data_IF_015860131604
#
_entry.id   IF_015860131604
#
_cell.length_a   1.000
_cell.length_b   1.000
_cell.length_c   1.000
_cell.angle_alpha   90.00
_cell.angle_beta   90.00
_cell.angle_gamma   90.00
#
_symmetry.space_group_name_H-M   'P 1'
#
loop_
_entity.id
_entity.type
_entity.pdbx_description
1 polymer ?
#
# COMPACT_ATOMS: atom_id res chain seq x y z
N UNK A 1 45.65 24.11 59.58
CA UNK A 1 44.92 24.24 59.27
C UNK A 1 44.55 23.61 57.92
N UNK A 2 43.13 23.08 57.88
CA UNK A 2 42.76 22.13 57.13
C UNK A 2 42.33 22.78 55.51
N UNK A 3 42.80 22.66 54.69
CA UNK A 3 41.93 23.26 53.60
C UNK A 3 41.17 22.11 52.59
N UNK A 4 40.08 22.37 52.65
CA UNK A 4 38.83 20.91 52.36
C UNK A 4 38.96 20.97 50.90
N UNK A 5 39.07 19.28 50.49
CA UNK A 5 38.70 19.37 49.16
C UNK A 5 37.69 20.22 48.27
N UNK A 6 37.53 20.45 47.04
CA UNK A 6 36.27 20.76 46.88
C UNK A 6 36.86 19.75 45.12
N UNK A 7 36.12 18.61 45.15
CA UNK A 7 35.89 17.69 44.24
C UNK A 7 34.96 17.86 43.30
N UNK A 8 34.99 19.36 42.52
CA UNK A 8 33.68 18.98 41.46
C UNK A 8 33.43 17.96 40.41
N UNK A 9 32.66 17.22 40.90
CA UNK A 9 31.75 16.12 39.88
C UNK A 9 30.74 16.55 39.10
N UNK A 10 31.54 16.98 37.64
CA UNK A 10 30.71 17.57 36.82
C UNK A 10 29.70 16.51 35.99
N UNK A 11 28.09 16.31 36.84
CA UNK A 11 27.67 15.42 36.52
C UNK A 11 26.82 15.72 34.76
N UNK A 12 27.12 14.73 34.13
CA UNK A 12 26.52 14.71 32.71
C UNK A 12 25.56 14.25 32.81
N UNK A 13 24.43 15.29 32.66
CA UNK A 13 23.15 14.86 33.06
C UNK A 13 23.10 14.43 30.71
N UNK A 14 23.51 12.59 30.54
CA UNK A 14 22.64 12.47 29.42
C UNK A 14 21.22 12.85 28.82
N UNK A 15 20.87 13.70 28.22
CA UNK A 15 19.73 13.51 28.17
C UNK A 15 19.37 12.89 27.06
N UNK A 16 19.08 11.46 27.26
CA UNK A 16 18.36 10.51 26.27
C UNK A 16 17.35 10.97 25.60
N UNK A 17 17.09 11.83 24.76
CA UNK A 17 15.82 12.51 23.87
C UNK A 17 15.19 10.96 23.60
N UNK A 18 13.84 10.36 23.90
CA UNK A 18 13.73 9.15 23.54
C UNK A 18 13.25 9.44 21.85
N UNK A 19 14.20 8.21 21.38
CA UNK A 19 13.75 8.58 19.86
C UNK A 19 12.15 8.65 19.70
N UNK A 20 11.93 9.55 19.01
CA UNK A 20 10.39 9.50 18.70
C UNK A 20 10.29 8.73 17.99
N UNK A 21 9.14 7.66 18.18
CA UNK A 21 9.05 6.28 16.81
C UNK A 21 8.55 7.26 16.37
N UNK A 22 9.18 7.13 15.12
CA UNK A 22 7.84 8.00 14.05
C UNK A 22 6.62 6.91 13.53
N UNK A 23 5.89 7.57 13.59
CA UNK A 23 5.04 6.34 13.65
C UNK A 23 4.65 5.79 12.08
N UNK A 24 4.24 4.35 12.82
CA UNK A 24 4.25 3.55 11.99
C UNK A 24 3.04 3.25 10.84
N UNK A 25 3.03 2.50 9.99
CA UNK A 25 1.92 3.33 8.48
C UNK A 25 1.59 2.15 7.79
N UNK A 26 0.93 2.24 7.31
CA UNK A 26 0.10 0.95 5.99
C UNK A 26 0.39 2.47 4.90
N UNK A 27 0.46 1.94 3.56
CA UNK A 27 0.54 2.87 2.03
C UNK A 27 -0.04 1.69 1.38
N UNK A 28 -1.03 2.85 1.08
CA UNK A 28 -1.83 2.47 -0.23
C UNK A 28 -1.36 3.32 -1.34
N UNK A 29 -1.26 1.99 -2.17
CA UNK A 29 -0.61 2.40 -3.47
C UNK A 29 -1.82 2.54 -4.89
N UNK A 30 -1.91 3.38 -5.30
CA UNK A 30 -2.90 3.32 -6.73
C UNK A 30 -2.49 3.91 -7.39
N UNK A 31 -3.11 3.44 -8.49
CA UNK A 31 -2.52 4.07 -10.12
C UNK A 31 -4.17 4.36 -10.15
N UNK A 32 -4.32 5.33 -11.05
CA UNK A 32 -5.95 5.54 -11.00
C UNK A 32 -6.77 4.92 -12.37
N UNK A 33 -7.72 4.41 -13.42
CA UNK A 33 -8.12 4.17 -14.42
C UNK A 33 -8.44 5.91 -14.77
N UNK A 34 -7.51 5.93 -16.37
CA UNK A 34 -7.65 7.19 -16.94
C UNK A 34 -7.06 7.18 -18.41
N UNK A 35 -7.36 7.76 -19.51
CA UNK A 35 -6.95 7.82 -20.69
C UNK A 35 -6.74 5.93 -21.45
N UNK A 36 -7.83 5.61 -20.99
CA UNK A 36 -7.60 3.99 -21.89
C UNK A 36 -6.81 2.77 -20.86
N UNK A 37 -6.63 3.22 -19.72
CA UNK A 37 -5.48 2.92 -18.86
C UNK A 37 -6.45 1.98 -17.65
N UNK A 38 -6.19 0.83 -17.97
CA UNK A 38 -6.72 0.26 -16.16
C UNK A 38 -6.18 0.34 -15.34
N UNK A 39 -6.75 1.30 -14.15
CA UNK A 39 -5.89 1.32 -12.99
C UNK A 39 -5.46 0.12 -12.10
N UNK A 40 -5.06 0.53 -10.86
CA UNK A 40 -4.59 -0.54 -9.78
C UNK A 40 -4.27 0.04 -8.59
N UNK A 41 -4.51 -1.12 -7.31
CA UNK A 41 -4.18 -0.74 -6.24
C UNK A 41 -3.10 -1.68 -5.62
N UNK A 42 -2.53 -1.12 -4.66
CA UNK A 42 -1.88 -2.52 -3.40
C UNK A 42 -1.67 -1.53 -2.67
N UNK A 43 -0.75 -2.76 -1.61
CA UNK A 43 -0.79 -2.20 -0.33
C UNK A 43 0.74 -2.35 0.16
N UNK A 44 0.76 -1.45 0.93
CA UNK A 44 2.13 -1.94 1.52
C UNK A 44 2.30 -1.54 3.04
N UNK A 45 3.19 -2.37 3.89
CA UNK A 45 2.92 -2.43 5.26
C UNK A 45 4.59 -2.27 5.54
N UNK A 46 4.87 -1.42 6.85
CA UNK A 46 6.12 -1.33 7.57
C UNK A 46 6.44 -2.29 8.06
N UNK A 47 8.24 -2.89 7.90
CA UNK A 47 9.26 -3.87 8.64
C UNK A 47 9.50 -3.25 9.78
N UNK A 48 9.51 -4.48 10.46
CA UNK A 48 10.12 -4.22 11.83
C UNK A 48 11.15 -5.23 12.37
N UNK A 49 12.44 -4.67 13.47
CA UNK A 49 12.87 -5.74 14.18
C UNK A 49 13.03 -5.49 15.64
N UNK A 50 13.06 -6.39 16.05
CA UNK A 50 13.06 -6.76 17.60
C UNK A 50 14.26 -6.30 17.84
N UNK A 51 14.84 -5.36 18.86
CA UNK A 51 16.20 -5.17 19.28
C UNK A 51 15.96 -5.25 21.04
N UNK A 52 17.21 -6.56 21.09
CA UNK A 52 16.72 -6.49 22.90
C UNK A 52 18.35 -5.40 23.50
N UNK A 53 17.48 -4.91 24.11
CA UNK A 53 18.68 -3.68 24.96
C UNK A 53 18.96 -4.27 26.56
N UNK A 54 19.72 -4.13 27.22
CA UNK A 54 19.49 -4.19 28.66
C UNK A 54 19.82 -2.72 29.01
N UNK A 55 18.74 -2.54 30.17
CA UNK A 55 18.29 -1.27 30.84
C UNK A 55 18.24 -1.23 32.26
N UNK A 56 19.10 -0.49 32.41
CA UNK A 56 19.01 -0.65 34.12
C UNK A 56 17.64 0.19 34.69
N UNK A 57 16.81 -0.21 35.30
CA UNK A 57 15.22 0.32 35.75
C UNK A 57 15.29 0.25 37.49
N UNK A 58 15.41 0.78 38.29
CA UNK A 58 15.90 0.50 39.57
C UNK A 58 16.87 -0.03 39.80
N UNK A 59 17.96 0.47 38.92
CA UNK A 59 19.23 -0.65 39.82
C UNK A 59 19.26 -1.91 40.11
N UNK A 60 18.31 -2.22 38.91
CA UNK A 60 17.93 -3.83 38.34
C UNK A 60 18.76 -4.30 36.84
N UNK A 61 19.26 -4.54 36.20
CA UNK A 61 19.25 -4.66 34.72
C UNK A 61 18.12 -5.67 34.67
N UNK A 62 17.39 -4.63 33.60
CA UNK A 62 16.26 -5.35 33.08
C UNK A 62 16.57 -5.71 31.35
N UNK A 63 16.23 -6.59 30.85
CA UNK A 63 16.26 -6.84 29.73
C UNK A 63 14.75 -6.42 28.39
N UNK A 64 14.85 -5.07 28.14
CA UNK A 64 13.66 -4.93 26.82
C UNK A 64 13.82 -5.03 25.63
N UNK A 65 12.73 -5.64 25.28
CA UNK A 65 12.45 -5.51 23.67
C UNK A 65 12.26 -4.61 23.32
N UNK A 66 13.01 -3.80 22.14
CA UNK A 66 12.34 -2.55 21.30
C UNK A 66 12.06 -2.92 19.73
N UNK A 67 10.55 -2.35 19.40
CA UNK A 67 10.71 -3.22 18.24
C UNK A 67 10.87 -1.79 17.33
N UNK A 68 11.87 -2.05 16.94
CA UNK A 68 12.25 -0.76 15.44
C UNK A 68 11.79 -1.03 14.22
N UNK A 69 11.37 -0.04 13.78
CA UNK A 69 11.16 -0.03 11.87
C UNK A 69 12.01 0.16 11.25
N UNK A 70 12.60 -1.26 10.25
CA UNK A 70 13.59 -1.16 9.39
C UNK A 70 13.58 -0.12 8.57
N UNK A 71 12.41 0.83 8.17
CA UNK A 71 11.96 1.52 6.95
C UNK A 71 11.99 0.97 5.81
N UNK A 72 12.05 -0.10 5.84
CA UNK A 72 11.50 -1.53 4.39
C UNK A 72 10.40 -1.37 4.51
N UNK A 73 9.35 -2.04 3.54
CA UNK A 73 8.11 -2.18 3.34
C UNK A 73 8.07 -3.52 2.90
N UNK A 74 6.81 -4.63 3.01
CA UNK A 74 6.14 -5.35 2.50
C UNK A 74 4.75 -5.29 1.92
N UNK A 75 5.11 -5.21 0.35
CA UNK A 75 4.26 -5.06 -0.60
C UNK A 75 3.45 -6.14 -0.82
N UNK A 76 2.05 -6.31 -0.65
CA UNK A 76 0.75 -6.91 -1.70
C UNK A 76 -0.01 -6.36 -2.18
N UNK A 77 -0.22 -7.70 -3.28
CA UNK A 77 -0.62 -7.63 -4.51
C UNK A 77 -1.37 -8.47 -5.05
N UNK A 78 -2.47 -8.25 -5.83
CA UNK A 78 -3.10 -9.37 -6.54
C UNK A 78 -3.70 -8.89 -8.13
N UNK A 79 -3.52 -9.69 -8.89
CA UNK A 79 -3.43 -9.50 -10.10
C UNK A 79 -3.83 -10.36 -10.85
N UNK A 80 -4.50 -10.16 -12.10
CA UNK A 80 -5.62 -11.61 -12.74
C UNK A 80 -3.89 -12.00 -13.66
N UNK A 81 -4.85 -12.92 -14.69
CA UNK A 81 -3.69 -13.61 -15.27
C UNK A 81 -3.35 -12.49 -16.52
N UNK A 82 -2.36 -12.85 -17.21
CA UNK A 82 -1.23 -11.27 -17.95
C UNK A 82 -2.17 -11.19 -19.12
N UNK A 83 -2.96 -12.07 -19.54
CA UNK A 83 -4.11 -11.75 -20.44
C UNK A 83 -5.50 -12.58 -20.16
N UNK A 84 -6.48 -11.25 -20.08
CA UNK A 84 -7.95 -11.53 -19.97
C UNK A 84 -8.38 -11.22 -21.29
N UNK A 85 -9.08 -12.78 -22.18
CA UNK A 85 -10.09 -12.37 -23.11
C UNK A 85 -11.27 -11.26 -22.61
N UNK A 86 -11.87 -10.88 -23.30
CA UNK A 86 -13.09 -9.66 -23.33
C UNK A 86 -14.22 -10.40 -23.24
N UNK A 87 -14.36 -11.54 -23.37
CA UNK A 87 -15.49 -12.96 -22.03
C UNK A 87 -15.39 -13.30 -21.42
N UNK A 88 -13.88 -13.09 -20.81
CA UNK A 88 -13.50 -13.85 -19.73
C UNK A 88 -13.07 -12.95 -18.17
N UNK A 89 -13.91 -11.57 -18.50
CA UNK A 89 -14.16 -10.74 -17.36
C UNK A 89 -15.02 -10.86 -16.45
N UNK A 90 -16.13 -11.63 -16.62
CA UNK A 90 -16.86 -12.74 -15.83
C UNK A 90 -16.68 -13.18 -14.85
N UNK A 91 -15.19 -14.23 -15.66
CA UNK A 91 -15.04 -15.35 -14.85
C UNK A 91 -13.66 -15.53 -13.23
N UNK A 92 -14.14 -16.56 -12.95
CA UNK A 92 -12.81 -17.09 -11.75
C UNK A 92 -11.58 -16.85 -12.56
N UNK A 93 -10.64 -16.37 -12.78
CA UNK A 93 -9.63 -16.64 -12.94
C UNK A 93 -8.29 -17.16 -12.29
N UNK A 94 -7.47 -17.77 -12.80
CA UNK A 94 -6.32 -17.99 -11.72
C UNK A 94 -5.57 -16.71 -11.34
N UNK A 95 -5.64 -16.57 -9.93
CA UNK A 95 -4.83 -15.49 -8.88
C UNK A 95 -3.21 -14.74 -9.80
N UNK A 96 -2.95 -13.84 -9.43
CA UNK A 96 -1.63 -13.65 -9.21
C UNK A 96 -0.91 -12.72 -7.97
N UNK A 97 -1.00 -13.65 -6.90
CA UNK A 97 -0.52 -13.31 -5.60
C UNK A 97 1.27 -12.31 -5.62
N UNK A 98 1.32 -11.16 -5.27
CA UNK A 98 2.54 -11.18 -4.47
C UNK A 98 2.53 -10.27 -3.45
N UNK A 99 4.00 -11.20 -3.14
CA UNK A 99 4.11 -10.43 -1.45
C UNK A 99 5.78 -9.42 -1.78
N UNK A 100 6.07 -8.76 -1.93
CA UNK A 100 7.62 -8.12 -2.19
C UNK A 100 7.98 -7.42 -0.80
N UNK A 101 9.12 -7.25 -1.19
CA UNK A 101 10.54 -8.41 -1.81
C UNK A 101 10.54 -9.96 -1.12
N UNK A 102 10.72 -10.38 -2.42
CA UNK A 102 10.32 -12.46 -2.32
C UNK A 102 11.79 -12.49 -1.50
N UNK A 103 12.87 -12.06 -1.81
CA UNK A 103 14.11 -12.10 -1.40
C UNK A 103 14.76 -11.00 -0.60
N UNK A 104 16.44 -11.28 -0.23
CA UNK A 104 17.15 -10.28 0.29
C UNK A 104 17.45 -9.55 -1.02
N UNK A 105 17.77 -9.92 -2.22
CA UNK A 105 18.99 -9.69 -3.38
C UNK A 105 17.67 -8.96 -4.37
N UNK A 106 16.50 -8.79 -3.80
CA UNK A 106 15.22 -7.79 -4.54
C UNK A 106 15.67 -6.24 -4.29
N UNK A 107 15.57 -5.49 -4.73
CA UNK A 107 15.47 -3.81 -3.98
C UNK A 107 14.26 -3.93 -2.93
N UNK A 108 15.16 -3.22 -2.26
CA UNK A 108 14.08 -2.54 -1.15
C UNK A 108 12.90 -2.14 -1.11
N UNK A 109 11.81 -1.87 -0.75
CA UNK A 109 10.39 -1.25 -0.93
C UNK A 109 10.67 -0.16 0.02
N UNK A 110 10.37 1.14 0.05
CA UNK A 110 9.92 2.32 0.29
C UNK A 110 9.15 2.57 -0.25
N UNK A 111 8.38 3.83 0.73
CA UNK A 111 7.77 5.18 0.07
C UNK A 111 7.68 5.74 -0.98
N UNK A 112 9.01 6.00 -0.98
CA UNK A 112 9.81 7.11 -1.89
C UNK A 112 10.04 6.31 -2.81
N UNK A 113 9.69 4.68 -3.26
CA UNK A 113 10.11 3.76 -3.96
C UNK A 113 8.85 4.01 -5.01
N UNK A 114 7.30 3.70 -4.55
CA UNK A 114 6.33 4.34 -5.26
C UNK A 114 6.43 5.28 -5.83
N UNK A 115 6.63 6.51 -5.78
CA UNK A 115 6.80 7.91 -5.61
C UNK A 115 7.49 8.66 -6.83
N UNK A 116 8.34 7.13 -6.79
CA UNK A 116 9.90 8.04 -7.81
C UNK A 116 9.80 6.88 -8.71
N UNK A 117 9.82 5.23 -8.94
CA UNK A 117 10.00 4.38 -9.65
C UNK A 117 9.07 3.10 -9.80
N UNK A 118 7.58 3.50 -9.20
CA UNK A 118 6.45 2.93 -9.68
C UNK A 118 6.45 1.47 -8.88
N UNK A 119 5.72 -0.40 -9.65
CA UNK A 119 5.25 -0.73 -8.96
C UNK A 119 6.65 -2.28 -8.88
N UNK A 120 7.39 -2.42 -8.68
CA UNK A 120 8.59 -2.78 -8.70
C UNK A 120 8.72 -4.08 -9.82
N UNK A 121 7.13 -4.94 -10.43
CA UNK A 121 7.33 -6.31 -11.02
C UNK A 121 5.94 -5.87 -12.29
N UNK A 122 5.62 -4.61 -12.46
CA UNK A 122 4.74 -4.45 -13.50
C UNK A 122 4.39 -2.54 -14.14
N UNK A 123 4.56 -1.33 -13.29
CA UNK A 123 4.63 -0.38 -14.01
C UNK A 123 6.08 0.33 -13.37
N UNK A 124 6.41 0.89 -14.55
CA UNK A 124 7.90 1.72 -14.50
C UNK A 124 7.90 3.35 -14.18
N UNK A 125 6.30 3.52 -13.93
CA UNK A 125 6.08 5.31 -13.40
C UNK A 125 5.83 5.37 -12.18
N UNK A 126 5.70 6.13 -12.08
CA UNK A 126 4.97 6.62 -10.21
C UNK A 126 3.53 6.23 -9.81
N UNK A 127 3.24 5.82 -9.17
CA UNK A 127 1.67 5.71 -8.29
C UNK A 127 1.65 7.07 -8.92
N UNK A 128 0.14 6.79 -9.22
CA UNK A 128 -1.15 8.21 -8.97
C UNK A 128 -1.24 9.12 -7.48
N UNK A 129 -1.56 7.88 -6.98
CA UNK A 129 -1.69 8.43 -5.26
C UNK A 129 -0.95 7.36 -4.55
N UNK A 130 -0.09 7.94 -3.42
CA UNK A 130 0.29 7.06 -2.04
C UNK A 130 -0.57 8.00 -0.91
N UNK A 131 -1.52 6.97 -0.40
CA UNK A 131 -1.99 7.65 0.59
C UNK A 131 -1.10 6.85 2.50
N UNK A 132 -1.53 7.12 3.27
CA UNK A 132 -0.33 6.44 4.61
C UNK A 132 -1.60 6.61 5.55
N UNK A 133 -1.88 5.64 5.89
CA UNK A 133 -2.64 5.23 7.43
C UNK A 133 -1.56 5.29 8.16
N UNK A 134 -1.85 5.69 9.68
CA UNK A 134 -1.11 5.83 10.65
C UNK A 134 -1.55 4.39 11.42
N UNK A 135 -0.26 3.76 11.53
CA UNK A 135 -1.00 2.14 12.70
C UNK A 135 -0.15 2.36 13.37
N UNK A 136 0.04 0.93 14.35
CA UNK A 136 0.89 0.14 14.96
C UNK A 136 1.57 -0.86 14.38
N UNK A 137 2.93 -1.30 15.37
CA UNK A 137 3.56 -2.53 14.55
C UNK A 137 2.61 -3.80 15.16
N UNK A 138 1.82 -4.00 15.88
CA UNK A 138 0.50 -4.52 16.09
C UNK A 138 -0.10 -4.81 15.30
N UNK A 139 -0.48 -3.58 14.79
CA UNK A 139 -1.64 -3.85 13.47
C UNK A 139 -1.10 -4.04 12.17
N UNK A 140 -0.03 -3.68 12.07
CA UNK A 140 0.82 -4.09 10.61
C UNK A 140 1.07 -5.33 10.25
N UNK A 141 2.10 -6.21 11.51
CA UNK A 141 1.76 -7.83 12.11
C UNK A 141 0.48 -8.37 11.34
N UNK A 142 -0.76 -8.16 12.04
CA UNK A 142 -1.88 -8.32 12.12
C UNK A 142 -2.37 -8.12 10.33
N UNK A 143 -2.22 -6.89 9.71
CA UNK A 143 -2.31 -6.97 8.46
C UNK A 143 -1.58 -7.95 7.04
N UNK A 144 -0.85 -8.46 7.54
CA UNK A 144 0.28 -8.93 7.05
C UNK A 144 -0.05 -10.56 6.92
N UNK A 145 -0.93 -10.68 8.24
CA UNK A 145 -1.36 -12.14 8.23
C UNK A 145 -3.14 -11.97 7.61
N UNK A 146 -3.27 -11.02 7.56
CA UNK A 146 -5.10 -10.87 7.10
C UNK A 146 -4.35 -11.19 5.39
N UNK A 147 -3.37 -10.14 5.11
CA UNK A 147 -3.33 -10.97 3.61
C UNK A 147 -2.84 -11.75 3.11
N UNK A 148 -2.01 -12.65 4.02
CA UNK A 148 -1.08 -14.21 3.43
C UNK A 148 -2.83 -14.50 3.92
N UNK A 149 -3.42 -14.84 4.88
CA UNK A 149 -4.71 -15.63 4.79
C UNK A 149 -5.87 -15.58 3.71
N UNK A 150 -5.58 -13.71 3.48
CA UNK A 150 -6.61 -13.75 2.20
C UNK A 150 -6.10 -14.71 0.98
N UNK A 151 -4.93 -14.42 0.78
CA UNK A 151 -4.20 -15.25 -0.50
C UNK A 151 -4.40 -16.95 -0.91
N UNK A 152 -4.71 -17.48 0.21
CA UNK A 152 -4.87 -18.85 0.41
C UNK A 152 -6.26 -18.94 0.49
N UNK A 153 -7.38 -18.11 1.01
CA UNK A 153 -8.78 -18.02 1.36
C UNK A 153 -9.20 -18.08 -0.34
N UNK A 154 -8.59 -16.86 -1.42
CA UNK A 154 -9.24 -16.74 -2.34
C UNK A 154 -8.24 -16.71 -3.45
N UNK A 155 -8.28 -18.39 -4.12
CA UNK A 155 -6.89 -18.01 -4.68
C UNK A 155 -7.00 -17.86 -6.42
N UNK A 156 -8.24 -16.92 -6.63
CA UNK A 156 -9.02 -16.95 -7.78
C UNK A 156 -8.82 -15.25 -7.96
N UNK A 157 -9.44 -14.92 -9.10
CA UNK A 157 -9.30 -13.36 -9.59
C UNK A 157 -10.63 -12.93 -10.52
N UNK A 158 -11.00 -12.38 -10.17
CA UNK A 158 -12.63 -11.65 -10.99
C UNK A 158 -12.25 -10.03 -11.49
N UNK A 159 -12.13 -9.40 -12.74
CA UNK A 159 -11.95 -8.50 -13.05
C UNK A 159 -13.31 -7.35 -12.19
N UNK A 160 -14.33 -8.14 -12.24
CA UNK A 160 -15.96 -7.77 -11.85
C UNK A 160 -15.94 -7.29 -10.47
N UNK A 161 -15.85 -8.97 -9.72
CA UNK A 161 -16.78 -9.33 -8.52
C UNK A 161 -15.17 -9.47 -7.44
N UNK A 162 -13.86 -9.34 -7.70
CA UNK A 162 -12.65 -9.98 -7.23
C UNK A 162 -11.33 -9.34 -7.27
N UNK A 163 -11.25 -8.26 -7.67
CA UNK A 163 -10.22 -7.97 -8.22
C UNK A 163 -8.82 -7.28 -7.42
N UNK A 164 -7.87 -6.58 -7.79
CA UNK A 164 -6.73 -5.87 -6.93
C UNK A 164 -7.21 -4.95 -5.81
N UNK A 165 -8.54 -4.24 -6.34
CA UNK A 165 -9.47 -3.30 -5.34
C UNK A 165 -10.24 -4.38 -3.91
N UNK A 166 -11.10 -5.11 -4.45
CA UNK A 166 -11.47 -5.71 -3.21
C UNK A 166 -10.37 -6.86 -2.62
N UNK A 167 -9.50 -7.06 -3.11
CA UNK A 167 -8.60 -7.32 -1.90
C UNK A 167 -7.79 -6.53 -1.07
N UNK A 168 -8.12 -5.13 -1.60
CA UNK A 168 -7.21 -4.17 -0.87
C UNK A 168 -8.10 -3.93 0.57
N UNK A 169 -9.78 -3.90 -0.18
CA UNK A 169 -10.86 -3.13 0.66
C UNK A 169 -11.07 -4.62 1.70
N UNK A 170 -11.23 -5.89 1.43
CA UNK A 170 -10.82 -6.91 2.10
C UNK A 170 -10.05 -6.87 3.12
N UNK A 171 -8.57 -6.47 3.37
CA UNK A 171 -7.86 -6.97 3.91
C UNK A 171 -8.29 -5.30 4.93
N UNK A 172 -8.80 -4.08 4.60
CA UNK A 172 -8.66 -3.02 5.05
C UNK A 172 -9.88 -3.42 6.27
N UNK A 173 -11.27 -4.05 5.64
CA UNK A 173 -12.57 -3.92 6.40
C UNK A 173 -11.71 -4.61 7.10
N UNK A 174 -10.90 -6.32 7.25
CA UNK A 174 -10.84 -6.94 8.31
C UNK A 174 -9.93 -6.44 9.03
N UNK A 175 -8.51 -5.63 8.84
CA UNK A 175 -8.27 -5.23 9.85
C UNK A 175 -8.49 -3.72 11.01
N UNK A 176 -9.93 -2.85 10.04
CA UNK A 176 -10.39 -1.69 10.76
C UNK A 176 -11.42 -2.19 11.61
N UNK A 177 -12.11 -3.32 10.96
CA UNK A 177 -13.33 -3.77 11.19
C UNK A 177 -14.72 -3.03 10.92
N UNK A 178 -14.13 -2.70 9.68
CA UNK A 178 -15.34 -1.52 8.62
C UNK A 178 -15.82 -2.31 7.92
N UNK A 179 -16.19 -2.09 6.76
CA UNK A 179 -17.07 -2.06 5.83
C UNK A 179 -17.25 -0.92 4.34
N UNK A 180 -16.08 -0.70 3.67
CA UNK A 180 -15.57 0.17 3.16
C UNK A 180 -15.68 -0.40 2.15
N UNK A 181 -17.08 -0.05 1.04
CA UNK A 181 -17.24 -0.58 -0.77
C UNK A 181 -16.40 0.75 -1.22
N UNK A 182 -16.20 0.35 -2.05
CA UNK A 182 -15.18 1.34 -3.41
C UNK A 182 -15.89 0.82 -5.17
N UNK A 183 -17.47 0.54 -5.09
CA UNK A 183 -18.03 0.14 -6.44
C UNK A 183 -18.77 1.36 -6.99
N UNK A 184 -18.50 0.98 -8.17
CA UNK A 184 -18.74 2.14 -9.54
C UNK A 184 -19.91 1.29 -10.74
N UNK A 185 -20.91 2.01 -10.89
CA UNK A 185 -21.61 0.81 -11.93
C UNK A 185 -21.03 1.32 -13.24
N UNK A 186 -20.53 -0.21 -13.81
CA UNK A 186 -19.96 -0.45 -15.21
C UNK A 186 -20.78 -1.35 -16.19
N UNK A 187 -21.22 -1.18 -16.86
CA UNK A 187 -22.41 -2.06 -17.48
C UNK A 187 -22.58 -3.11 -17.21
N UNK A 188 -23.72 -3.55 -17.00
CA UNK A 188 -24.36 -4.92 -16.39
C UNK A 188 -24.51 -5.45 -14.79
N UNK A 189 -22.86 -5.01 -14.40
CA UNK A 189 -22.62 -4.76 -12.46
C UNK A 189 -22.31 -3.90 -12.03
N UNK A 190 -21.90 -3.79 -10.65
CA UNK A 190 -21.38 -3.05 -10.18
C UNK A 190 -20.07 -3.85 -9.81
N UNK A 191 -18.91 -2.90 -10.05
CA UNK A 191 -17.66 -3.53 -9.51
C UNK A 191 -16.35 -2.08 -8.81
N UNK A 192 -15.48 -3.14 -7.73
CA UNK A 192 -14.90 -1.64 -7.49
C UNK A 192 -13.52 -1.60 -8.31
N UNK A 193 -13.12 -0.21 -7.92
CA UNK A 193 -12.50 0.06 -9.30
C UNK A 193 -11.39 1.23 -8.67
N UNK A 194 -10.09 0.91 -9.07
CA UNK A 194 -8.92 2.13 -8.02
C UNK A 194 -9.76 4.01 -7.80
N UNK A 195 -10.30 4.19 -8.65
CA UNK A 195 -10.84 5.58 -8.70
C UNK A 195 -11.63 5.49 -7.47
N UNK A 196 -12.80 4.71 -7.57
CA UNK A 196 -14.06 4.83 -5.75
C UNK A 196 -13.15 4.57 -4.89
N UNK A 197 -12.30 3.72 -4.93
CA UNK A 197 -11.18 3.07 -3.65
C UNK A 197 -10.61 4.53 -3.38
N UNK A 198 -9.53 5.44 -3.60
CA UNK A 198 -9.14 6.35 -3.40
C UNK A 198 -10.24 7.33 -2.85
N UNK A 199 -11.25 7.77 -3.64
CA UNK A 199 -12.84 8.54 -3.02
C UNK A 199 -12.98 7.81 -1.79
N UNK A 200 -13.14 6.48 -1.39
CA UNK A 200 -13.20 5.81 -0.21
C UNK A 200 -12.61 5.90 1.07
N UNK A 201 -11.54 5.83 0.72
CA UNK A 201 -10.51 6.03 1.60
C UNK A 201 -10.09 7.38 2.29
N UNK A 202 -10.07 8.33 1.53
CA UNK A 202 -9.64 9.23 1.35
C UNK A 202 -10.54 10.26 2.65
N UNK A 203 -11.88 10.30 2.12
CA UNK A 203 -13.45 10.40 2.73
C UNK A 203 -13.52 9.50 3.95
N UNK A 204 -13.64 8.28 3.67
CA UNK A 204 -13.93 7.57 5.32
C UNK A 204 -12.60 7.14 6.50
N UNK A 205 -11.29 6.98 6.17
CA UNK A 205 -10.57 6.91 6.85
C UNK A 205 -9.58 7.81 7.50
N UNK A 206 -9.02 7.94 8.61
CA UNK A 206 -8.15 9.32 8.85
C UNK A 206 -6.88 9.35 8.30
N UNK A 207 -6.39 9.20 7.08
CA UNK A 207 -5.69 9.15 6.22
C UNK A 207 -4.57 10.47 6.02
N UNK A 208 -3.61 10.54 5.92
CA UNK A 208 -2.98 11.52 4.80
C UNK A 208 -2.60 10.85 3.69
N UNK A 209 -2.52 11.99 2.83
CA UNK A 209 -2.70 11.97 1.36
C UNK A 209 -0.42 12.27 1.15
N UNK A 210 -0.20 11.54 0.56
CA UNK A 210 1.46 12.10 0.70
C UNK A 210 1.97 12.19 -0.83
N UNK A 211 0.79 11.68 -2.02
CA UNK A 211 0.53 11.84 -3.19
C UNK A 211 -1.20 11.79 -3.44
N UNK A 212 -1.65 13.08 -3.87
CA UNK A 212 -2.92 13.31 -4.52
C UNK A 212 -3.11 12.37 -5.99
N UNK A 213 -3.95 11.99 -6.27
CA UNK A 213 -4.24 11.28 -7.73
C UNK A 213 -4.40 12.54 -8.67
N UNK A 214 -4.93 13.81 -8.74
CA UNK A 214 -5.49 14.81 -9.61
C UNK A 214 -6.46 14.53 -9.99
N UNK A 215 -7.06 15.35 -11.00
CA UNK A 215 -8.21 15.18 -11.24
C UNK A 215 -9.04 14.08 -11.99
N UNK A 216 -8.42 13.66 -12.18
CA UNK A 216 -8.14 12.12 -13.48
C UNK A 216 -9.12 11.17 -12.39
N UNK A 217 -9.48 11.37 -11.42
CA UNK A 217 -9.90 10.42 -10.08
C UNK A 217 -11.19 10.44 -9.80
N UNK A 218 -11.30 12.04 -10.16
CA UNK A 218 -13.10 11.93 -10.79
C UNK A 218 -14.05 11.63 -11.26
N UNK A 219 -13.44 11.39 -12.60
CA UNK A 219 -14.06 10.54 -13.80
C UNK A 219 -14.42 8.84 -13.33
N UNK A 220 -15.13 8.33 -14.25
CA UNK A 220 -15.73 6.96 -14.45
C UNK A 220 -15.31 6.00 -15.08
N UNK A 221 -15.14 4.94 -14.65
CA UNK A 221 -14.40 3.42 -15.30
C UNK A 221 -15.15 3.33 -16.86
N UNK A 222 -15.85 4.17 -16.94
CA UNK A 222 -16.91 3.31 -18.18
C UNK A 222 -16.27 4.12 -19.22
N UNK A 223 -16.28 5.66 -18.66
CA UNK A 223 -15.64 7.25 -19.48
C UNK A 223 -14.15 6.45 -19.74
N UNK A 224 -13.28 6.45 -18.84
CA UNK A 224 -11.72 6.88 -18.93
C UNK A 224 -11.55 4.91 -19.52
N UNK A 225 -12.22 4.08 -19.19
CA UNK A 225 -11.45 2.60 -19.72
C UNK A 225 -12.34 2.03 -21.10
N UNK A 226 -13.26 2.13 -21.45
CA UNK A 226 -14.60 1.76 -22.09
C UNK A 226 -14.25 2.74 -23.24
N UNK A 227 -15.01 3.99 -23.38
CA UNK A 227 -14.75 4.95 -24.00
C UNK A 227 -13.79 5.38 -24.72
N UNK A 228 -12.79 5.83 -23.87
CA UNK A 228 -11.31 6.21 -24.33
C UNK A 228 -10.32 4.94 -25.29
N UNK A 229 -10.65 4.17 -24.78
CA UNK A 229 -10.10 2.68 -25.80
C UNK A 229 -10.80 3.06 -26.94
N UNK A 230 -11.93 2.61 -27.02
CA UNK A 230 -12.47 2.68 -28.17
C UNK A 230 -12.12 3.78 -29.31
N UNK A 231 -12.36 5.09 -28.69
CA UNK A 231 -11.48 6.07 -29.32
C UNK A 231 -10.04 6.50 -29.84
N UNK A 232 -9.50 5.93 -28.98
CA UNK A 232 -7.94 5.53 -29.58
C UNK A 232 -7.49 4.79 -30.49
N UNK A 233 -8.54 3.10 -30.03
CA UNK A 233 -8.37 2.38 -31.58
C UNK A 233 -9.01 3.11 -32.70
N UNK A 234 -9.96 3.54 -32.88
CA UNK A 234 -10.33 4.28 -33.64
C UNK A 234 -9.41 4.97 -34.78
N UNK A 235 -8.89 6.05 -33.64
CA UNK A 235 -7.81 6.98 -34.52
C UNK A 235 -6.10 6.46 -34.86
N UNK A 236 -5.89 5.48 -34.41
CA UNK A 236 -4.99 4.96 -34.38
C UNK A 236 -5.15 3.90 -35.89
N UNK A 237 -6.17 3.08 -36.20
CA UNK A 237 -6.56 2.36 -37.40
C UNK A 237 -7.49 3.96 -38.91
N UNK A 238 -7.34 5.06 -38.67
CA UNK A 238 -7.24 6.13 -39.62
C UNK A 238 -5.90 6.82 -40.12
N UNK A 239 -4.90 6.81 -38.88
CA UNK A 239 -3.78 6.98 -39.42
C UNK A 239 -2.61 5.74 -40.50
N UNK A 240 -3.46 4.96 -40.26
CA UNK A 240 -2.99 3.57 -40.95
C UNK A 240 -3.26 3.18 -42.01
N UNK A 241 -4.60 3.92 -43.05
CA UNK A 241 -5.52 4.01 -43.73
C UNK A 241 -5.17 5.09 -44.76
N UNK A 242 -3.98 5.64 -44.13
CA UNK A 242 -3.90 6.73 -45.37
C UNK A 242 -2.21 7.04 -46.14
N UNK A 243 -1.62 5.91 -45.79
CA UNK A 243 -0.55 5.54 -45.73
C UNK A 243 -0.79 4.35 -47.36
#
# INVERSE_FOLDING_TARGET
MNTMRLLLCMLFVVTISPVAAKPTDIYLVIYTTHDGHTGHVGLAVDNYTIVVRDTVINHVKTTCNDTVRTLSLTYFDLWGPAEIRWDEHADNLASRYFTLPRSSSEPRITADYFLSRGLPHSYDYPCDALVRLRTSPTLDARLKEIAAGIQVERPYFNSREYNCTDFVLLCLNRLLHTNLEAKEYIPFTWSSTPNEFYKTVVAQLPVQIMKAAGDEVGKSFVQERIINSVLFNQSTHHEKTND
#
